data_IF_964117981076
#
_entry.id   IF_964117981076
#
_cell.length_a   1.000
_cell.length_b   1.000
_cell.length_c   1.000
_cell.angle_alpha   90.00
_cell.angle_beta   90.00
_cell.angle_gamma   90.00
#
_symmetry.space_group_name_H-M   'P 1'
#
loop_
_entity.id
_entity.type
_entity.pdbx_description
1 polymer ?
#
# COMPACT_ATOMS: atom_id res chain seq x y z
N UNK A 1 -4.86 20.70 -8.34
CA UNK A 1 -3.46 20.16 -8.80
C UNK A 1 -3.87 18.96 -7.63
N UNK A 2 -3.29 17.68 -8.46
CA UNK A 2 -3.05 16.51 -7.92
C UNK A 2 -1.78 15.93 -8.29
N UNK A 3 -0.81 15.65 -7.34
CA UNK A 3 0.84 14.84 -8.13
C UNK A 3 0.38 13.14 -6.99
N UNK A 4 0.00 12.57 -7.70
CA UNK A 4 0.61 10.94 -6.89
C UNK A 4 2.00 10.55 -7.08
N UNK A 5 2.48 9.93 -5.86
CA UNK A 5 3.66 8.85 -6.01
C UNK A 5 4.02 8.09 -5.84
N UNK A 6 4.37 6.83 -6.42
CA UNK A 6 4.61 5.22 -5.96
C UNK A 6 5.96 5.46 -4.95
N UNK A 7 5.50 5.09 -4.18
CA UNK A 7 6.95 4.86 -2.98
C UNK A 7 7.23 3.45 -2.44
N UNK A 8 8.38 3.20 -2.76
CA UNK A 8 9.32 1.98 -2.49
C UNK A 8 9.55 2.01 -0.93
N UNK A 9 8.65 1.30 0.39
CA UNK A 9 9.33 1.35 1.71
C UNK A 9 9.57 -0.11 2.42
N UNK A 10 11.04 -0.37 2.92
CA UNK A 10 11.07 -1.55 3.96
C UNK A 10 10.07 -2.19 4.27
N UNK A 11 9.26 -1.85 5.23
CA UNK A 11 8.03 -2.46 6.38
C UNK A 11 7.15 -1.54 6.62
N UNK A 12 5.98 -1.88 7.21
CA UNK A 12 5.36 -0.47 7.71
C UNK A 12 5.74 0.21 8.72
N UNK A 13 6.73 0.16 9.32
CA UNK A 13 7.19 0.96 10.22
C UNK A 13 7.85 2.29 8.87
N UNK A 14 8.89 2.04 8.32
CA UNK A 14 8.86 2.90 7.24
C UNK A 14 8.45 3.46 6.83
N UNK A 15 6.64 3.16 6.54
CA UNK A 15 5.61 3.72 5.80
C UNK A 15 5.59 4.56 6.83
N UNK A 16 5.07 4.52 8.26
CA UNK A 16 4.93 5.49 9.24
C UNK A 16 5.23 6.79 9.57
N UNK A 17 7.04 6.50 9.24
CA UNK A 17 7.79 7.29 9.39
C UNK A 17 7.50 8.21 8.12
N UNK A 18 7.82 7.33 7.02
CA UNK A 18 7.73 8.60 5.53
C UNK A 18 6.73 9.22 6.06
N UNK A 19 4.97 9.02 6.59
CA UNK A 19 4.19 9.99 6.33
C UNK A 19 4.22 10.97 7.45
N UNK A 20 4.76 10.71 8.47
CA UNK A 20 5.49 11.85 9.41
C UNK A 20 6.32 12.62 8.43
N UNK A 21 7.56 12.02 7.86
CA UNK A 21 8.09 13.16 7.52
C UNK A 21 7.45 14.14 6.22
N UNK A 22 6.63 13.08 5.40
CA UNK A 22 5.85 13.92 4.46
C UNK A 22 5.34 15.00 4.97
N UNK A 23 4.02 14.61 5.78
CA UNK A 23 3.48 16.01 6.83
C UNK A 23 4.27 16.99 6.86
N UNK A 24 5.50 16.99 7.71
CA UNK A 24 6.20 17.74 8.34
C UNK A 24 7.09 18.81 7.09
N UNK A 25 7.59 18.03 5.69
CA UNK A 25 7.95 18.82 4.86
C UNK A 25 6.23 19.48 4.04
N UNK A 26 5.22 19.31 3.98
CA UNK A 26 4.11 19.21 2.76
C UNK A 26 3.01 19.74 3.35
N UNK A 27 2.81 19.60 4.72
CA UNK A 27 1.86 19.75 5.62
C UNK A 27 0.35 19.35 5.13
N UNK A 28 -0.37 20.06 5.22
CA UNK A 28 -1.81 19.75 4.91
C UNK A 28 -2.13 19.40 2.95
N UNK A 29 -1.14 19.68 2.34
CA UNK A 29 -1.10 19.12 1.10
C UNK A 29 -1.13 17.58 0.90
N UNK A 30 -0.51 16.98 1.96
CA UNK A 30 -0.85 15.39 1.53
C UNK A 30 -2.15 14.89 1.91
N UNK A 31 -2.76 14.97 1.04
CA UNK A 31 -4.38 14.65 0.88
C UNK A 31 -4.80 12.67 0.87
N UNK A 32 -3.74 12.31 0.56
CA UNK A 32 -3.55 10.68 0.39
C UNK A 32 -2.75 9.78 1.06
N UNK A 33 -2.72 9.01 1.90
CA UNK A 33 -1.57 8.50 2.37
C UNK A 33 -1.19 6.54 2.40
N UNK A 34 -1.70 5.75 1.53
CA UNK A 34 -2.23 4.62 1.49
C UNK A 34 -0.72 3.20 1.06
N UNK A 35 -0.93 2.36 2.40
CA UNK A 35 0.22 1.37 2.85
C UNK A 35 -0.26 0.05 2.28
N UNK A 36 0.83 -0.48 1.22
CA UNK A 36 0.57 -1.39 0.58
C UNK A 36 1.46 -2.90 0.68
N UNK A 37 0.66 -3.99 0.95
CA UNK A 37 1.93 -4.78 0.72
C UNK A 37 2.55 -5.47 -0.44
N UNK A 38 3.47 -6.05 -0.70
CA UNK A 38 3.71 -6.70 -1.73
C UNK A 38 2.93 -7.91 -2.31
N UNK A 39 2.80 -8.72 -1.23
CA UNK A 39 1.35 -9.90 -1.40
C UNK A 39 0.45 -9.67 -2.18
N UNK A 40 -0.15 -8.47 -1.81
CA UNK A 40 -1.61 -8.25 -2.81
C UNK A 40 -1.30 -7.15 -3.92
N UNK A 41 -0.07 -7.10 -4.20
CA UNK A 41 0.27 -6.32 -5.76
C UNK A 41 0.60 -7.48 -6.35
N UNK A 42 0.97 -8.52 -6.17
CA UNK A 42 1.15 -10.31 -6.92
C UNK A 42 0.16 -10.59 -7.54
N UNK A 43 -1.04 -10.72 -6.20
CA UNK A 43 -2.10 -11.04 -6.63
C UNK A 43 -3.12 -9.91 -7.97
N UNK A 44 -2.61 -8.85 -7.87
CA UNK A 44 -3.08 -8.35 -8.61
C UNK A 44 -2.78 -8.12 -9.87
N UNK A 45 -1.30 -8.12 -10.14
CA UNK A 45 -0.56 -8.66 -11.41
C UNK A 45 -0.87 -9.74 -11.87
N UNK A 46 -1.27 -10.98 -11.13
CA UNK A 46 -1.53 -12.14 -11.52
C UNK A 46 -2.65 -12.13 -11.99
N UNK A 47 -3.86 -11.70 -10.99
CA UNK A 47 -5.18 -12.35 -11.02
C UNK A 47 -6.18 -11.59 -12.22
N UNK A 48 -5.77 -9.40 -11.89
CA UNK A 48 -6.79 -9.03 -12.49
C UNK A 48 -5.80 -8.05 -13.86
N UNK A 49 -6.31 -8.67 -14.84
CA UNK A 49 -6.00 -8.28 -16.45
C UNK A 49 -5.54 -6.36 -16.11
N UNK A 50 -4.50 -6.06 -16.86
CA UNK A 50 -4.11 -4.69 -17.96
C UNK A 50 -3.61 -3.62 -16.47
N UNK A 51 -3.18 -4.32 -15.88
CA UNK A 51 -1.78 -3.93 -14.25
C UNK A 51 -1.02 -4.26 -14.51
N UNK A 52 0.42 -3.66 -14.80
CA UNK A 52 1.57 -3.36 -14.32
C UNK A 52 2.29 -3.28 -13.66
N UNK A 53 3.30 -3.52 -13.35
CA UNK A 53 4.13 -3.01 -11.95
C UNK A 53 4.81 -1.61 -12.18
N UNK A 54 4.25 -0.97 -11.33
CA UNK A 54 5.32 0.97 -12.05
C UNK A 54 6.80 0.81 -11.58
N UNK A 55 7.12 -0.35 -11.20
CA UNK A 55 8.82 -0.17 -10.31
C UNK A 55 9.32 -1.36 -11.03
N UNK A 56 10.52 -1.77 -11.85
CA UNK A 56 11.55 -2.05 -12.50
C UNK A 56 11.55 -3.46 -10.98
N UNK A 57 11.97 -2.66 -9.85
CA UNK A 57 12.31 -3.25 -8.59
C UNK A 57 11.17 -4.01 -7.92
N UNK A 58 11.25 -5.38 -7.39
CA UNK A 58 10.50 -5.56 -6.13
C UNK A 58 10.61 -5.41 -4.82
N UNK A 59 9.91 -4.92 -4.38
CA UNK A 59 10.15 -4.19 -3.00
C UNK A 59 8.94 -5.10 -2.09
N UNK A 60 9.05 -4.79 -0.65
CA UNK A 60 7.87 -5.88 0.29
C UNK A 60 6.90 -5.15 0.43
N UNK A 61 6.79 -3.68 0.55
CA UNK A 61 5.90 -2.61 0.94
C UNK A 61 5.95 -1.42 0.02
N UNK A 62 4.65 -0.90 -0.59
CA UNK A 62 4.85 0.44 -1.21
C UNK A 62 3.37 1.43 -0.45
N UNK A 63 3.51 2.75 -0.62
CA UNK A 63 3.05 3.67 -0.30
C UNK A 63 2.77 4.65 -1.66
N UNK A 64 1.19 4.21 -2.07
CA UNK A 64 0.87 5.41 -2.78
C UNK A 64 0.16 6.58 -2.25
N UNK A 65 0.82 7.85 -2.80
CA UNK A 65 1.09 8.69 -2.08
C UNK A 65 0.22 9.83 -3.14
N UNK A 66 -1.11 10.84 -2.49
CA UNK A 66 -1.38 12.11 -3.36
C UNK A 66 -1.19 13.30 -2.44
N UNK A 67 -0.50 14.39 -3.48
CA UNK A 67 -0.53 15.75 -2.65
C UNK A 67 -1.32 16.69 -3.22
N UNK A 68 -1.82 17.23 -2.79
CA UNK A 68 -2.96 18.24 -3.66
C UNK A 68 -2.94 19.58 -2.90
N UNK A 69 -3.09 20.71 -3.90
CA UNK A 69 -3.11 22.59 -3.83
C UNK A 69 -4.20 22.80 -4.97
N UNK A 70 -4.15 24.04 -3.89
CA UNK A 70 -5.19 25.52 -4.75
C UNK A 70 -4.36 25.93 -5.99
N UNK A 71 -3.07 25.78 -5.95
CA UNK A 71 -2.01 26.05 -7.21
C UNK A 71 -2.49 25.59 -8.61
N UNK A 72 -1.55 26.25 -9.15
CA UNK A 72 -1.23 25.82 -10.77
C UNK A 72 -0.94 24.43 -11.00
N UNK A 73 -1.30 23.64 -12.01
CA UNK A 73 -0.82 21.63 -12.24
C UNK A 73 1.06 22.34 -12.30
N UNK A 74 1.27 21.22 -11.26
CA UNK A 74 2.95 21.02 -11.32
C UNK A 74 3.67 21.73 -10.32
N UNK A 75 2.80 22.78 -9.42
CA UNK A 75 3.17 23.47 -8.37
C UNK A 75 3.61 22.88 -7.04
N UNK A 76 3.58 21.62 -7.12
CA UNK A 76 3.98 21.10 -5.96
C UNK A 76 4.93 19.65 -6.58
N UNK A 77 5.23 19.39 -7.97
CA UNK A 77 6.47 18.82 -7.99
C UNK A 77 7.62 18.72 -7.26
N UNK A 78 7.97 20.06 -7.05
CA UNK A 78 9.45 20.56 -6.73
C UNK A 78 9.27 19.93 -4.95
N UNK A 79 8.57 20.85 -4.49
CA UNK A 79 8.11 20.51 -3.01
C UNK A 79 8.48 18.95 -2.65
N UNK A 80 7.49 18.17 -3.34
CA UNK A 80 7.26 16.57 -3.75
C UNK A 80 8.59 16.34 -3.85
N UNK A 81 9.31 16.21 -5.15
CA UNK A 81 10.80 15.65 -5.11
C UNK A 81 11.56 15.82 -4.08
N UNK A 82 11.85 17.41 -3.30
CA UNK A 82 12.47 17.71 -2.46
C UNK A 82 12.50 16.73 -1.34
N UNK A 83 10.91 16.36 -0.72
CA UNK A 83 10.66 15.79 0.41
C UNK A 83 10.84 14.21 0.07
N UNK A 84 10.87 13.92 -1.29
CA UNK A 84 11.27 12.54 -1.32
C UNK A 84 12.76 12.14 -1.37
N UNK A 85 13.46 13.45 -1.83
CA UNK A 85 14.75 13.01 -1.90
C UNK A 85 15.40 13.01 -0.11
N UNK A 86 14.90 13.73 0.65
CA UNK A 86 14.65 13.60 1.91
C UNK A 86 14.71 12.62 2.33
N UNK A 87 13.36 12.37 2.38
CA UNK A 87 13.07 10.74 2.76
C UNK A 87 14.20 9.48 2.15
N UNK A 88 14.29 9.81 1.11
CA UNK A 88 16.08 8.91 0.55
C UNK A 88 17.29 8.73 1.65
N UNK A 89 17.34 10.34 1.57
CA UNK A 89 18.51 10.28 2.35
C UNK A 89 18.65 9.92 3.91
N UNK A 90 17.45 9.87 4.69
CA UNK A 90 17.14 9.58 5.81
C UNK A 90 16.80 8.10 5.84
N UNK A 91 16.83 7.36 4.54
CA UNK A 91 16.66 5.71 4.41
C UNK A 91 15.32 5.71 5.45
N UNK A 92 14.39 6.04 4.41
CA UNK A 92 12.60 6.06 5.06
C UNK A 92 12.33 5.66 3.35
N UNK A 93 13.06 5.38 2.64
CA UNK A 93 12.40 5.21 0.96
C UNK A 93 13.50 4.16 0.65
N UNK A 94 12.99 3.22 -0.33
CA UNK A 94 13.78 2.35 -1.13
C UNK A 94 13.89 3.10 -2.75
N UNK A 95 12.77 3.22 -3.19
CA UNK A 95 12.66 3.68 -4.54
C UNK A 95 11.47 4.76 -4.44
N UNK A 96 11.62 6.10 -5.60
CA UNK A 96 10.10 6.64 -5.50
C UNK A 96 9.82 6.62 -7.14
N UNK A 97 8.82 6.62 -7.80
CA UNK A 97 8.04 7.19 -8.91
C UNK A 97 7.39 8.26 -8.15
N UNK A 98 7.30 9.51 -9.20
CA UNK A 98 6.07 11.19 -9.09
C UNK A 98 5.16 10.52 -10.43
N UNK A 99 4.19 10.39 -10.84
CA UNK A 99 3.13 10.35 -12.06
C UNK A 99 3.90 11.69 -12.48
N UNK A 100 4.16 11.45 -13.98
CA UNK A 100 4.75 12.18 -15.16
C UNK A 100 3.42 12.92 -15.79
N UNK A 101 2.09 12.11 -15.90
CA UNK A 101 1.14 12.65 -16.42
C UNK A 101 -0.35 11.67 -15.73
N UNK A 102 -1.12 12.28 -16.06
CA UNK A 102 -2.70 12.30 -15.27
C UNK A 102 -2.94 11.10 -15.90
N UNK A 103 -2.40 9.83 -16.93
CA UNK A 103 -2.84 8.90 -17.18
C UNK A 103 -1.93 7.99 -16.48
N UNK A 104 -0.89 8.48 -16.28
CA UNK A 104 -0.09 7.54 -15.19
C UNK A 104 -0.68 7.86 -13.59
N UNK A 105 -0.97 8.61 -13.47
CA UNK A 105 -2.06 9.04 -11.70
C UNK A 105 -3.15 8.12 -12.10
N UNK A 106 -3.83 8.22 -13.13
CA UNK A 106 -5.16 7.36 -13.34
C UNK A 106 -4.93 5.88 -13.14
N UNK A 107 -3.66 5.04 -13.77
CA UNK A 107 -3.10 3.74 -13.58
C UNK A 107 -2.97 3.84 -11.95
N UNK A 108 -1.70 4.19 -11.32
CA UNK A 108 -1.70 4.03 -9.69
C UNK A 108 -2.62 4.26 -8.76
N UNK A 109 -4.30 5.09 -9.38
CA UNK A 109 -5.00 4.62 -8.58
C UNK A 109 -5.92 3.35 -8.88
N UNK A 110 -6.24 3.38 -10.27
CA UNK A 110 -6.97 2.42 -10.51
C UNK A 110 -6.17 0.51 -10.17
N UNK A 111 -4.94 1.21 -9.79
CA UNK A 111 -4.44 -0.49 -9.28
C UNK A 111 -4.52 -0.77 -7.45
N UNK A 112 -4.87 0.52 -6.88
CA UNK A 112 -5.40 0.80 -5.44
C UNK A 112 -6.50 0.63 -5.31
N UNK A 113 -7.23 0.30 -6.05
CA UNK A 113 -8.70 0.79 -6.41
C UNK A 113 -9.16 -0.82 -6.79
N UNK A 114 -8.61 -1.93 -7.28
CA UNK A 114 -8.43 -2.94 -8.13
C UNK A 114 -7.78 -3.98 -6.83
N UNK A 115 -7.46 -3.61 -5.91
CA UNK A 115 -7.19 -4.83 -5.28
C UNK A 115 -7.98 -5.71 -3.98
N UNK A 116 -9.15 -5.23 -4.20
CA UNK A 116 -10.63 -6.34 -4.03
C UNK A 116 -10.43 -7.10 -4.60
N UNK A 117 -10.68 -6.78 -6.00
CA UNK A 117 -11.26 -7.25 -7.42
C UNK A 117 -9.73 -8.95 -6.92
N UNK A 118 -8.19 -8.52 -7.04
CA UNK A 118 -7.22 -9.06 -7.02
C UNK A 118 -7.87 -10.15 -5.95
N UNK A 119 -8.38 -9.92 -4.60
CA UNK A 119 -8.48 -10.75 -3.60
C UNK A 119 -9.48 -11.69 -3.94
N UNK A 120 -10.53 -11.28 -4.67
CA UNK A 120 -11.72 -12.42 -5.12
C UNK A 120 -10.84 -13.70 -6.13
N UNK A 121 -10.13 -13.16 -6.93
CA UNK A 121 -9.87 -13.74 -7.92
C UNK A 121 -8.84 -14.68 -7.62
N UNK A 122 -7.94 -14.29 -6.33
CA UNK A 122 -7.45 -14.96 -5.43
C UNK A 122 -7.77 -16.31 -4.80
N UNK A 123 -9.34 -17.00 -4.77
CA UNK A 123 -10.13 -17.50 -4.18
C UNK A 123 -10.53 -16.90 -2.76
N UNK A 124 -10.68 -15.58 -3.26
CA UNK A 124 -11.38 -15.04 -1.62
C UNK A 124 -10.64 -14.71 -0.55
N UNK A 125 -11.03 -13.64 0.70
CA UNK A 125 -10.42 -13.60 1.66
C UNK A 125 -11.47 -13.41 2.75
N UNK A 126 -10.70 -13.25 3.81
CA UNK A 126 -11.74 -12.83 5.03
C UNK A 126 -11.19 -11.40 4.99
N UNK A 127 -12.04 -10.92 4.78
CA UNK A 127 -12.24 -9.27 5.49
C UNK A 127 -12.12 -8.57 6.76
N UNK A 128 -11.30 -8.01 7.14
CA UNK A 128 -11.09 -7.56 8.21
C UNK A 128 -10.78 -5.91 8.04
N UNK A 129 -11.91 -5.16 8.35
CA UNK A 129 -11.32 -3.38 8.84
C UNK A 129 -11.20 -3.14 10.38
N UNK A 130 -9.68 -2.93 10.46
CA UNK A 130 -8.79 -2.47 11.69
C UNK A 130 -8.63 -1.14 12.10
N UNK A 131 -9.18 -0.36 12.93
CA UNK A 131 -8.78 1.02 13.21
C UNK A 131 -7.53 0.86 14.51
N UNK A 132 -6.69 1.31 14.25
CA UNK A 132 -5.52 1.25 15.50
C UNK A 132 -5.18 2.83 15.24
N UNK A 133 -4.56 3.09 16.48
CA UNK A 133 -3.37 4.74 16.29
C UNK A 133 -2.53 4.16 15.33
N UNK A 134 -1.99 5.56 14.32
CA UNK A 134 -1.44 5.19 13.29
C UNK A 134 0.29 4.95 13.62
N UNK A 135 0.69 5.12 14.76
CA UNK A 135 1.91 4.87 15.44
C UNK A 135 1.93 2.70 15.74
N UNK A 136 0.56 2.25 15.76
CA UNK A 136 0.41 0.93 16.21
C UNK A 136 -0.18 -0.08 15.12
N UNK A 137 0.29 0.86 13.77
CA UNK A 137 0.36 -0.32 12.36
C UNK A 137 0.88 -1.11 12.11
N UNK A 138 2.27 -0.61 12.37
CA UNK A 138 3.42 -1.89 12.54
C UNK A 138 3.22 -3.16 13.61
N UNK A 139 3.21 -2.55 14.69
CA UNK A 139 2.82 -3.63 15.45
C UNK A 139 2.10 -4.04 15.93
N UNK A 140 0.59 -3.90 14.88
CA UNK A 140 -0.56 -4.67 14.56
C UNK A 140 -0.24 -5.91 13.77
N UNK A 141 0.10 -5.03 12.69
CA UNK A 141 0.50 -6.35 11.28
C UNK A 141 1.56 -7.21 11.81
N UNK A 142 2.35 -6.75 12.24
CA UNK A 142 3.47 -7.56 13.13
C UNK A 142 2.75 -9.16 13.75
N UNK A 143 2.20 -8.67 14.95
CA UNK A 143 1.51 -9.54 15.49
C UNK A 143 0.46 -10.23 15.08
N UNK A 144 -0.72 -9.76 14.27
CA UNK A 144 -1.46 -10.60 12.82
C UNK A 144 -0.80 -11.38 11.98
N UNK A 145 0.03 -11.18 11.34
CA UNK A 145 1.17 -11.73 10.85
C UNK A 145 1.45 -13.17 11.74
N UNK A 146 2.24 -12.97 13.20
CA UNK A 146 2.66 -13.88 13.30
C UNK A 146 1.55 -14.83 14.05
N UNK A 147 0.46 -14.30 14.35
CA UNK A 147 -0.67 -15.45 14.72
C UNK A 147 -1.12 -16.46 13.57
N UNK A 148 -1.45 -15.34 12.73
CA UNK A 148 -1.72 -16.45 11.57
C UNK A 148 -1.14 -17.38 10.87
N UNK A 149 0.43 -17.00 10.67
CA UNK A 149 1.15 -18.33 10.51
C UNK A 149 1.29 -19.43 11.09
N UNK A 150 1.03 -18.94 12.64
CA UNK A 150 0.80 -20.37 13.75
C UNK A 150 -0.37 -20.97 13.47
N UNK A 151 -1.38 -20.38 13.15
CA UNK A 151 -2.46 -21.42 12.85
C UNK A 151 -3.04 -21.88 11.53
N UNK A 152 -2.38 -21.26 10.34
CA UNK A 152 -2.77 -21.44 8.84
C UNK A 152 -0.92 -21.17 8.08
N UNK A 153 -0.67 -22.52 8.08
CA UNK A 153 0.85 -22.21 7.85
C UNK A 153 0.54 -22.20 6.04
N UNK A 154 1.36 -21.02 5.44
CA UNK A 154 0.95 -21.31 4.18
C UNK A 154 -0.08 -20.08 3.57
N UNK A 155 -1.06 -19.21 4.60
CA UNK A 155 -1.37 -17.74 4.70
C UNK A 155 -1.38 -16.90 3.95
N UNK A 156 -1.69 -16.16 3.21
CA UNK A 156 -0.69 -14.96 2.27
C UNK A 156 -1.47 -13.59 3.03
N UNK A 157 -0.43 -13.09 3.61
CA UNK A 157 -0.82 -11.72 4.18
C UNK A 157 -1.33 -10.98 3.47
N UNK A 158 -2.00 -10.16 3.62
CA UNK A 158 -2.20 -8.70 2.49
C UNK A 158 -3.16 -7.46 3.17
N UNK A 159 -2.64 -6.92 3.57
CA UNK A 159 -2.56 -5.54 4.35
C UNK A 159 -2.24 -4.48 3.35
N UNK A 160 -3.24 -3.38 3.62
CA UNK A 160 -3.50 -2.35 2.62
C UNK A 160 -4.46 -1.56 3.31
N UNK A 161 -3.89 -0.09 3.00
CA UNK A 161 -5.14 0.99 4.12
C UNK A 161 -4.27 2.41 3.77
N UNK A 162 -5.40 3.20 4.54
CA UNK A 162 -5.82 4.27 5.10
C UNK A 162 -4.51 4.45 5.99
N UNK A 163 -3.06 4.70 6.15
CA UNK A 163 -2.52 5.20 7.39
C UNK A 163 -2.59 6.23 7.82
N UNK A 164 -3.04 7.36 7.33
CA UNK A 164 -3.63 8.69 7.37
C UNK A 164 -4.49 8.97 9.05
N UNK A 165 -5.60 7.89 8.95
CA UNK A 165 -6.11 7.39 9.95
C UNK A 165 -6.35 6.53 10.57
N UNK A 166 -5.09 5.55 10.57
CA UNK A 166 -5.16 4.16 11.21
C UNK A 166 -6.04 3.36 10.73
N UNK A 167 -6.67 3.22 9.58
CA UNK A 167 -7.62 2.54 9.00
C UNK A 167 -6.65 1.57 8.26
N UNK A 168 -6.83 0.13 8.25
CA UNK A 168 -6.36 -0.90 7.75
C UNK A 168 -7.20 -1.67 7.32
N UNK A 169 -7.13 -2.37 5.83
CA UNK A 169 -8.04 -3.46 5.62
C UNK A 169 -6.79 -4.75 5.50
N UNK A 170 -7.33 -5.34 6.73
CA UNK A 170 -5.95 -7.12 6.83
C UNK A 170 -6.82 -8.00 6.31
N UNK A 171 -6.66 -8.73 4.94
CA UNK A 171 -7.58 -9.58 4.44
C UNK A 171 -6.62 -11.06 4.20
N UNK A 172 -6.38 -11.64 5.47
CA UNK A 172 -5.52 -12.91 4.91
C UNK A 172 -6.67 -13.68 3.63
N UNK A 173 -5.34 -13.81 2.59
CA UNK A 173 -5.94 -14.85 1.31
C UNK A 173 -5.42 -16.33 1.62
N UNK A 174 -6.62 -17.64 1.40
CA UNK A 174 -6.02 -18.38 1.15
C UNK A 174 -4.88 -19.11 0.59
N UNK A 175 -3.66 -20.26 1.04
CA UNK A 175 -3.14 -20.86 0.80
C UNK A 175 -3.11 -21.16 -0.91
N UNK A 176 -2.44 -20.70 -1.95
CA UNK A 176 -2.78 -21.35 -3.52
C UNK A 176 -3.55 -22.68 -3.71
N UNK A 177 -2.13 -23.34 -2.38
CA UNK A 177 -2.45 -24.82 -2.82
C UNK A 177 -4.49 -25.68 -2.68
N UNK A 178 -4.75 -24.45 -1.74
CA UNK A 178 -5.98 -24.94 -1.06
C UNK A 178 -7.13 -24.24 -1.86
N UNK A 179 -6.94 -22.62 -2.65
CA UNK A 179 -7.56 -21.97 -3.45
C UNK A 179 -8.79 -22.34 -4.30
N UNK A 180 -8.15 -23.58 -4.85
CA UNK A 180 -8.84 -24.76 -5.95
C UNK A 180 -10.06 -25.44 -5.22
N UNK A 181 -10.08 -25.29 -4.17
CA UNK A 181 -10.85 -26.31 -2.81
C UNK A 181 -12.29 -25.91 -2.73
N UNK A 182 -13.28 -26.37 -2.79
CA UNK A 182 -14.66 -25.35 -3.17
C UNK A 182 -15.11 -25.09 -1.61
N UNK A 183 -14.08 -25.46 -0.58
CA UNK A 183 -14.56 -25.31 0.76
C UNK A 183 -14.39 -24.26 1.40
N UNK A 184 -15.56 -23.62 1.93
CA UNK A 184 -15.80 -22.39 3.00
C UNK A 184 -14.33 -21.88 3.71
N UNK A 185 -14.16 -20.97 3.49
CA UNK A 185 -13.15 -20.51 4.05
C UNK A 185 -13.45 -20.20 5.52
N UNK A 186 -13.08 -20.37 6.70
CA UNK A 186 -14.49 -20.22 7.99
C UNK A 186 -13.03 -20.13 8.85
N UNK A 187 -12.97 -18.78 9.41
CA UNK A 187 -11.78 -18.43 10.71
C UNK A 187 -12.13 -19.38 11.63
N UNK A 188 -11.55 -19.61 12.56
CA UNK A 188 -11.64 -19.85 13.84
C UNK A 188 -12.41 -19.37 14.63
#
# INVERSE_FOLDING_TARGET
ASEPAWIAVSDPQAGVQLLAHMRKMLGDSVSAFELICRAIIDLLLTGVPGHEDPMQAVHPWYVLMDVTSQGPPGSLHGPLSDALAGAQEEGLIRDALIAASGTQAARLWRMRESLAEAQLSAGGSIPHDVSVPVSRIPEFIRRADAALVATYPGIRHCAFGHVGDGNMHYNPVRPAAIAAASTPFVAP
#
